data_IF_245113467561
#
_entry.id   IF_245113467561
#
_cell.length_a   1.000
_cell.length_b   1.000
_cell.length_c   1.000
_cell.angle_alpha   90.00
_cell.angle_beta   90.00
_cell.angle_gamma   90.00
#
_symmetry.space_group_name_H-M   'P 1'
#
loop_
_entity.id
_entity.type
_entity.pdbx_description
1 polymer ?
#
# COMPACT_ATOMS: atom_id res chain seq x y z
N UNK A 1 -32.06 -19.23 -12.50
CA UNK A 1 -31.02 -19.13 -12.26
C UNK A 1 -30.81 -18.25 -11.53
N UNK A 2 -30.59 -18.32 -10.97
CA UNK A 2 -30.15 -17.61 -10.75
C UNK A 2 -28.70 -17.64 -10.72
N UNK A 3 -28.54 -16.92 -10.39
CA UNK A 3 -27.49 -16.86 -10.54
C UNK A 3 -27.17 -16.28 -9.58
N UNK A 4 -26.50 -16.76 -8.77
CA UNK A 4 -25.46 -15.99 -8.14
C UNK A 4 -25.06 -15.01 -8.33
N UNK A 5 -24.86 -14.10 -7.89
CA UNK A 5 -24.74 -13.40 -7.66
C UNK A 5 -22.71 -13.29 -7.94
N UNK A 6 -22.85 -12.65 -8.80
CA UNK A 6 -21.28 -12.96 -8.78
C UNK A 6 -20.75 -11.84 -8.47
N UNK A 7 -20.26 -11.94 -7.67
CA UNK A 7 -19.75 -10.87 -7.35
C UNK A 7 -18.37 -10.86 -7.79
N UNK A 8 -18.30 -9.80 -8.07
CA UNK A 8 -17.41 -9.16 -8.42
C UNK A 8 -16.03 -10.31 -7.59
N UNK A 9 -15.52 -10.25 -7.51
CA UNK A 9 -14.83 -10.91 -7.01
C UNK A 9 -14.15 -9.74 -6.34
N UNK A 10 -14.12 -9.69 -5.70
CA UNK A 10 -13.53 -9.16 -5.10
C UNK A 10 -12.82 -9.76 -4.36
N UNK A 11 -12.28 -10.01 -4.59
CA UNK A 11 -11.69 -10.05 -3.72
C UNK A 11 -11.02 -10.55 -2.76
N UNK A 12 -10.53 -10.46 -2.97
CA UNK A 12 -9.91 -10.02 -2.17
C UNK A 12 -9.57 -10.09 -1.30
N UNK A 13 -8.94 -9.70 -0.59
CA UNK A 13 -8.61 -9.48 0.46
C UNK A 13 -8.25 -9.11 0.75
N UNK A 14 -8.29 -7.58 0.99
CA UNK A 14 -7.16 -6.54 1.32
C UNK A 14 -6.61 -6.40 2.92
N UNK A 15 -5.22 -6.55 2.82
CA UNK A 15 -5.01 -5.89 4.36
C UNK A 15 -4.47 -4.38 4.31
N UNK A 16 -4.83 -4.04 4.94
CA UNK A 16 -4.61 -3.03 5.99
C UNK A 16 -3.22 -2.71 6.68
N UNK A 17 -2.18 -2.05 6.33
CA UNK A 17 -1.30 -1.87 7.17
C UNK A 17 -0.85 -0.46 7.55
N UNK A 18 -0.05 -0.02 8.93
CA UNK A 18 0.93 1.04 8.40
C UNK A 18 2.37 0.81 8.77
N UNK A 19 2.43 2.11 8.02
CA UNK A 19 4.21 2.12 7.56
C UNK A 19 4.84 3.32 8.18
N UNK A 20 5.68 3.25 9.04
CA UNK A 20 6.29 4.38 9.36
C UNK A 20 7.74 4.81 8.56
N UNK A 21 7.76 5.88 7.80
CA UNK A 21 8.65 6.60 7.02
C UNK A 21 9.15 7.57 7.43
N UNK A 22 10.64 7.57 7.36
CA UNK A 22 11.48 8.41 8.56
C UNK A 22 11.90 9.80 7.77
N UNK A 23 11.22 10.76 7.72
CA UNK A 23 11.24 12.11 6.62
C UNK A 23 10.59 11.97 6.17
N UNK A 24 9.68 11.44 5.88
CA UNK A 24 8.50 11.88 4.75
C UNK A 24 7.43 13.11 5.00
N UNK A 25 7.91 14.10 4.45
CA UNK A 25 6.62 15.41 4.66
C UNK A 25 5.44 15.19 3.87
N UNK A 26 4.42 16.11 3.63
CA UNK A 26 3.14 15.60 2.98
C UNK A 26 3.50 15.62 1.33
N UNK A 27 4.76 16.24 1.26
CA UNK A 27 5.12 16.09 -0.08
C UNK A 27 6.01 14.90 -0.64
N UNK A 28 6.46 14.66 0.20
CA UNK A 28 7.32 13.50 0.09
C UNK A 28 6.12 12.02 -0.02
N UNK A 29 5.42 12.26 0.71
CA UNK A 29 4.19 11.39 0.70
C UNK A 29 3.30 11.19 0.00
N UNK A 30 3.18 11.93 -1.11
CA UNK A 30 2.44 12.20 -2.21
C UNK A 30 3.28 10.99 -3.19
N UNK A 31 4.75 11.36 -3.08
CA UNK A 31 5.70 10.90 -4.35
C UNK A 31 5.47 9.02 -4.34
N UNK A 32 5.82 8.89 -2.31
CA UNK A 32 5.64 7.33 -2.24
C UNK A 32 4.30 6.60 -2.42
N UNK A 33 3.26 7.46 -2.05
CA UNK A 33 1.63 6.71 -2.42
C UNK A 33 1.69 6.43 -3.83
N UNK A 34 2.08 7.65 -4.59
CA UNK A 34 1.97 7.65 -6.14
C UNK A 34 2.90 5.98 -6.31
N UNK A 35 4.34 5.93 -5.89
CA UNK A 35 4.97 4.62 -6.37
C UNK A 35 4.39 3.42 -5.96
N UNK A 36 3.85 3.43 -4.49
CA UNK A 36 3.05 2.27 -4.28
C UNK A 36 1.79 2.20 -4.96
N UNK A 37 1.10 2.50 -5.55
CA UNK A 37 0.09 2.67 -6.62
C UNK A 37 0.14 1.96 -7.17
N UNK A 38 1.91 2.16 -8.00
CA UNK A 38 2.07 1.83 -9.36
C UNK A 38 2.29 0.50 -9.45
N UNK A 39 2.26 -0.30 -7.98
CA UNK A 39 2.78 -1.87 -8.04
C UNK A 39 1.18 -2.23 -8.05
N UNK A 40 1.26 -3.46 -8.27
CA UNK A 40 0.20 -4.37 -9.07
C UNK A 40 -0.51 -4.70 -7.72
N UNK A 41 -1.62 -4.87 -7.27
CA UNK A 41 -1.95 -5.29 -6.20
C UNK A 41 -1.85 -4.20 -4.81
N UNK A 42 -1.71 -2.59 -5.42
CA UNK A 42 -1.48 -1.89 -3.87
C UNK A 42 -2.87 -1.33 -4.67
N UNK A 43 -4.02 -1.01 -3.46
CA UNK A 43 -5.54 -0.78 -3.69
C UNK A 43 -5.41 0.45 -3.36
N UNK A 44 -4.68 1.05 -2.42
CA UNK A 44 -5.36 2.48 -1.73
C UNK A 44 -3.62 2.63 -1.01
N UNK A 45 -3.21 3.73 -0.83
CA UNK A 45 -1.89 4.13 -0.05
C UNK A 45 -2.19 5.70 0.32
N UNK A 46 -2.56 5.72 1.83
CA UNK A 46 -2.68 7.09 1.93
C UNK A 46 -1.71 7.75 2.81
N UNK A 47 -1.02 8.61 2.97
CA UNK A 47 -0.24 9.38 3.14
C UNK A 47 -0.45 10.04 4.70
N UNK A 48 0.65 10.47 5.64
CA UNK A 48 0.29 11.65 6.65
C UNK A 48 1.72 11.53 6.88
N UNK A 49 1.79 12.22 7.94
CA UNK A 49 2.81 12.67 7.94
C UNK A 49 4.57 11.88 8.60
N UNK A 50 5.04 11.74 8.36
CA UNK A 50 5.87 10.37 8.60
C UNK A 50 5.08 9.02 9.15
N UNK A 51 4.35 8.74 8.09
CA UNK A 51 3.82 7.03 8.21
C UNK A 51 2.66 7.32 6.42
N UNK A 52 2.21 5.80 6.33
CA UNK A 52 1.20 5.74 5.41
C UNK A 52 0.55 4.61 5.27
N UNK A 53 -0.58 4.43 5.21
CA UNK A 53 -1.55 3.66 5.63
C UNK A 53 -1.53 3.03 4.04
N UNK A 54 -0.93 1.73 3.69
CA UNK A 54 -1.68 1.31 2.78
C UNK A 54 -2.74 0.09 2.82
N UNK A 55 -3.39 -0.40 1.97
CA UNK A 55 -4.38 -1.42 1.63
C UNK A 55 -3.87 -2.33 0.60
N UNK A 56 -3.25 -3.53 0.40
CA UNK A 56 -3.04 -4.07 -0.83
C UNK A 56 -3.28 -5.54 -0.50
N UNK A 57 -3.14 -6.15 -1.63
CA UNK A 57 -3.65 -7.27 -1.86
C UNK A 57 -2.39 -8.70 -1.22
N UNK A 58 -2.73 -9.24 -0.30
CA UNK A 58 -1.64 -10.26 0.11
C UNK A 58 -1.04 -11.45 -0.74
N UNK A 59 -1.96 -11.57 -1.66
CA UNK A 59 -1.46 -12.54 -2.70
C UNK A 59 -0.53 -12.01 -3.79
N UNK A 60 -0.71 -10.93 -3.58
CA UNK A 60 0.80 -10.23 -4.86
C UNK A 60 1.91 -9.83 -4.02
N UNK A 61 1.78 -8.93 -3.17
CA UNK A 61 2.69 -8.05 -2.15
C UNK A 61 2.91 -8.75 -0.86
N UNK A 62 3.95 -8.47 -0.24
CA UNK A 62 4.33 -8.70 1.10
C UNK A 62 4.33 -7.48 1.71
N UNK A 63 4.57 -7.34 2.81
CA UNK A 63 4.79 -5.95 3.98
C UNK A 63 6.15 -5.24 3.09
N UNK A 64 6.87 -6.62 3.17
CA UNK A 64 8.04 -6.27 3.03
C UNK A 64 8.26 -5.38 1.62
N UNK A 65 7.73 -6.23 0.65
CA UNK A 65 7.37 -5.78 -1.32
C UNK A 65 7.25 -3.85 -0.93
N UNK A 66 6.64 -3.82 0.17
CA UNK A 66 6.22 -2.61 -0.02
C UNK A 66 7.38 -1.42 0.49
N UNK A 67 7.72 -1.91 1.87
CA UNK A 67 8.87 -1.29 2.67
C UNK A 67 10.05 -1.06 1.37
N UNK A 68 10.48 -1.86 0.79
CA UNK A 68 11.00 -2.03 0.27
C UNK A 68 11.21 -1.21 -1.32
N UNK A 69 9.98 -0.71 -1.78
CA UNK A 69 9.48 -0.10 -2.38
C UNK A 69 9.50 1.85 -2.18
N UNK A 70 9.28 1.30 -0.88
CA UNK A 70 10.00 2.55 -0.37
C UNK A 70 11.22 3.42 0.20
N UNK A 71 11.93 2.30 0.13
CA UNK A 71 13.21 2.04 0.63
C UNK A 71 13.72 2.86 -0.62
N UNK A 72 13.36 2.12 -1.65
CA UNK A 72 14.12 2.86 -3.17
C UNK A 72 13.68 3.85 -3.44
N UNK A 73 12.84 4.88 -3.15
CA UNK A 73 12.52 6.33 -2.90
C UNK A 73 13.40 6.97 -2.37
N UNK A 74 14.31 6.45 -1.14
CA UNK A 74 15.71 7.41 -0.54
C UNK A 74 14.95 7.44 0.87
N UNK A 75 13.70 6.58 1.34
CA UNK A 75 13.50 7.19 2.84
C UNK A 75 13.54 5.78 3.56
N UNK A 76 14.22 5.68 4.77
CA UNK A 76 14.20 4.58 6.38
C UNK A 76 12.04 4.55 6.37
N UNK A 77 11.88 3.15 6.19
CA UNK A 77 10.63 2.84 6.44
C UNK A 77 10.94 1.42 6.75
N UNK A 78 9.67 1.18 7.73
CA UNK A 78 9.42 -0.18 8.47
C UNK A 78 8.17 0.03 9.41
N UNK A 79 8.18 -1.49 9.56
CA UNK A 79 6.48 -1.37 10.43
C UNK A 79 6.10 -0.16 11.38
N UNK A 80 4.85 0.04 11.03
CA UNK A 80 4.46 0.29 12.89
C UNK A 80 3.97 -0.72 13.78
#
# INVERSE_FOLDING_TARGET
MTQAPTYPSIPVRSIRTLIGVRGMDKEAGLRVAAGLLALGGVLKATPDDGQIEVHYDPSQHTVMDLIRAIRQQGFLAGML
#
